data_IF_605448903377
#
_entry.id   IF_605448903377
#
_cell.length_a   1.000
_cell.length_b   1.000
_cell.length_c   1.000
_cell.angle_alpha   90.00
_cell.angle_beta   90.00
_cell.angle_gamma   90.00
#
_symmetry.space_group_name_H-M   'P 1'
#
loop_
_entity.id
_entity.type
_entity.pdbx_description
1 polymer ?
#
# COMPACT_ATOMS: atom_id res chain seq x y z
N UNK A 1 28.07 36.77 -9.78
CA UNK A 1 26.83 38.22 -9.47
C UNK A 1 26.99 39.25 -9.06
N UNK A 2 26.90 40.50 -9.00
CA UNK A 2 27.12 41.38 -8.06
C UNK A 2 25.82 41.52 -7.49
N UNK A 3 25.62 40.84 -6.20
CA UNK A 3 24.14 40.75 -5.22
C UNK A 3 23.92 42.49 -5.00
N UNK A 4 24.85 43.33 -4.33
CA UNK A 4 24.74 44.74 -4.33
C UNK A 4 23.65 45.74 -5.29
N UNK A 5 24.15 45.25 -6.83
CA UNK A 5 23.70 45.79 -7.84
C UNK A 5 22.25 45.54 -8.21
N UNK A 6 21.40 44.09 -7.86
CA UNK A 6 20.52 43.31 -8.70
C UNK A 6 19.17 43.99 -7.49
N UNK A 7 18.04 44.32 -8.30
CA UNK A 7 17.18 44.11 -7.43
C UNK A 7 16.25 42.59 -6.83
N UNK A 8 15.89 42.08 -5.86
CA UNK A 8 14.81 40.69 -5.03
C UNK A 8 14.62 40.17 -6.29
N UNK A 9 13.65 40.74 -7.09
CA UNK A 9 13.20 40.26 -8.27
C UNK A 9 13.91 39.56 -9.49
N UNK A 10 15.75 40.16 -9.79
CA UNK A 10 16.41 40.07 -10.32
C UNK A 10 17.17 38.59 -9.77
N UNK A 11 17.47 39.04 -8.78
CA UNK A 11 18.62 37.74 -7.86
C UNK A 11 17.44 36.81 -7.69
N UNK A 12 16.15 36.70 -7.72
CA UNK A 12 15.08 35.32 -7.36
C UNK A 12 15.08 34.67 -9.24
N UNK A 13 15.12 35.86 -10.13
CA UNK A 13 15.19 35.19 -11.10
C UNK A 13 16.19 34.40 -11.63
N UNK A 14 17.42 34.86 -11.64
CA UNK A 14 18.82 34.14 -11.72
C UNK A 14 19.05 32.89 -10.76
N UNK A 15 19.02 33.24 -9.43
CA UNK A 15 18.84 31.68 -8.46
C UNK A 15 17.97 30.67 -9.04
N UNK A 16 16.66 30.95 -9.74
CA UNK A 16 15.78 30.11 -10.52
C UNK A 16 16.44 29.50 -11.55
N UNK A 17 17.19 30.12 -12.13
CA UNK A 17 17.83 29.49 -13.33
C UNK A 17 18.86 28.88 -13.04
N UNK A 18 19.58 29.15 -11.57
CA UNK A 18 21.10 28.40 -11.48
C UNK A 18 20.76 26.55 -11.15
N UNK A 19 21.53 25.72 -11.17
CA UNK A 19 21.52 24.52 -10.64
C UNK A 19 21.56 24.54 -9.24
N UNK A 20 21.23 23.83 -8.20
CA UNK A 20 21.00 23.97 -6.99
C UNK A 20 22.43 24.11 -5.88
N UNK A 21 23.35 23.06 -7.27
CA UNK A 21 24.78 22.91 -6.92
C UNK A 21 25.73 24.54 -7.33
N UNK A 22 25.05 24.96 -8.47
CA UNK A 22 25.81 25.83 -8.54
C UNK A 22 25.72 27.15 -7.50
N UNK A 23 25.21 27.31 -6.83
CA UNK A 23 24.58 28.13 -5.87
C UNK A 23 25.31 28.10 -4.99
N UNK A 24 26.61 28.68 -5.29
CA UNK A 24 28.26 28.30 -4.01
C UNK A 24 28.02 28.87 -2.38
N UNK A 25 28.43 27.95 -1.34
CA UNK A 25 28.09 28.83 0.08
C UNK A 25 28.71 30.12 0.39
N UNK A 26 29.46 30.65 -0.87
CA UNK A 26 30.18 32.15 -0.88
C UNK A 26 29.17 33.09 -1.26
N UNK A 27 28.02 32.57 -2.08
CA UNK A 27 27.02 33.66 -2.96
C UNK A 27 26.04 33.22 -1.97
N UNK A 28 25.56 31.63 -1.51
CA UNK A 28 24.80 32.26 0.11
C UNK A 28 25.00 33.34 1.41
N UNK A 29 26.44 32.97 1.60
CA UNK A 29 27.26 34.07 2.51
C UNK A 29 26.38 35.95 2.22
N UNK A 30 26.68 36.11 0.87
CA UNK A 30 26.48 37.06 0.25
C UNK A 30 25.28 37.39 0.67
N UNK A 31 23.99 37.10 0.11
CA UNK A 31 22.82 37.54 0.08
C UNK A 31 22.21 37.00 1.37
N UNK A 32 23.11 36.37 3.02
CA UNK A 32 22.67 36.56 4.29
C UNK A 32 22.98 37.43 4.65
N UNK A 33 24.40 38.17 4.07
CA UNK A 33 24.69 39.05 4.26
C UNK A 33 24.01 41.01 4.29
N UNK A 34 23.32 40.48 3.34
CA UNK A 34 22.64 41.85 2.27
C UNK A 34 21.36 42.47 3.57
N UNK A 35 21.45 43.68 3.22
CA UNK A 35 21.05 44.30 4.52
C UNK A 35 19.58 44.47 3.91
N UNK A 36 19.03 43.86 2.60
CA UNK A 36 17.75 43.67 2.56
C UNK A 36 16.90 42.97 2.88
N UNK A 37 15.46 42.70 3.84
CA UNK A 37 15.00 41.77 4.51
C UNK A 37 14.49 40.52 3.46
N UNK A 38 14.25 41.00 2.72
CA UNK A 38 13.50 40.05 1.56
C UNK A 38 14.95 38.97 0.40
N UNK A 39 16.21 39.59 0.48
CA UNK A 39 17.13 38.96 -0.17
C UNK A 39 18.06 38.12 1.14
N UNK A 40 17.51 38.92 2.02
CA UNK A 40 18.37 37.71 3.69
C UNK A 40 16.78 36.48 3.91
N UNK A 41 15.59 36.20 3.36
CA UNK A 41 14.88 35.47 3.42
C UNK A 41 14.68 34.45 1.82
N UNK A 42 15.07 35.20 0.78
CA UNK A 42 15.86 34.12 0.01
C UNK A 42 16.76 32.99 0.06
N UNK A 43 17.50 33.58 0.60
CA UNK A 43 19.10 33.16 1.01
C UNK A 43 18.66 32.32 1.79
N UNK A 44 17.72 32.32 3.29
CA UNK A 44 17.37 31.16 3.92
C UNK A 44 16.28 30.27 3.07
N UNK A 45 16.06 30.52 1.98
CA UNK A 45 15.14 29.40 1.45
C UNK A 45 15.84 28.52 0.52
N UNK A 46 16.82 29.25 -0.06
CA UNK A 46 17.83 28.56 -0.96
C UNK A 46 18.72 27.29 -0.13
N UNK A 47 19.22 27.86 1.11
CA UNK A 47 20.14 26.85 2.08
C UNK A 47 18.64 26.13 2.82
N UNK A 48 17.70 26.11 3.08
CA UNK A 48 17.01 25.04 3.49
C UNK A 48 16.82 24.47 2.57
N UNK A 49 16.56 24.66 1.05
CA UNK A 49 16.06 23.86 -0.45
C UNK A 49 17.71 22.90 -0.47
N UNK A 50 18.97 23.62 -0.31
CA UNK A 50 20.28 22.70 -0.10
C UNK A 50 19.62 21.84 0.72
N UNK A 51 19.84 21.99 2.16
CA UNK A 51 19.87 21.23 3.23
C UNK A 51 19.17 20.23 2.81
N UNK A 52 17.82 19.76 2.45
CA UNK A 52 16.55 19.14 2.14
C UNK A 52 17.34 18.24 0.88
N UNK A 53 18.04 18.76 0.04
CA UNK A 53 18.43 17.79 -0.96
C UNK A 53 19.95 16.56 -0.54
N UNK A 54 20.46 17.83 0.24
CA UNK A 54 21.66 16.85 1.22
C UNK A 54 21.33 15.78 1.97
N UNK A 55 20.11 16.29 2.56
CA UNK A 55 19.66 15.14 3.72
C UNK A 55 19.14 13.63 2.80
N UNK A 56 17.97 14.34 1.76
CA UNK A 56 17.87 13.12 0.54
C UNK A 56 18.64 11.96 0.22
N UNK A 57 20.44 12.42 -0.08
CA UNK A 57 21.22 12.34 -0.58
C UNK A 57 21.69 11.11 0.43
N UNK A 58 21.90 11.55 1.47
CA UNK A 58 22.97 11.10 2.42
C UNK A 58 21.77 9.86 2.85
N UNK A 59 20.56 10.42 3.42
CA UNK A 59 19.48 8.62 3.92
C UNK A 59 19.29 7.96 2.62
N UNK A 60 19.13 8.58 0.97
CA UNK A 60 19.33 7.32 0.30
C UNK A 60 20.73 6.22 0.15
N UNK A 61 21.65 6.74 0.53
CA UNK A 61 22.89 5.97 0.82
C UNK A 61 22.88 4.92 2.41
N UNK A 62 22.37 5.86 3.56
CA UNK A 62 22.31 5.21 4.38
C UNK A 62 20.96 3.90 4.19
N UNK A 63 20.18 4.11 3.23
CA UNK A 63 19.15 2.84 2.92
C UNK A 63 19.57 2.04 2.46
N UNK A 64 20.54 2.64 1.54
CA UNK A 64 21.31 1.48 0.10
C UNK A 64 22.51 0.80 0.73
N UNK A 65 22.57 0.72 1.99
CA UNK A 65 23.84 -0.33 2.89
C UNK A 65 23.10 -1.57 2.88
N UNK A 66 21.99 -2.13 2.93
CA UNK A 66 21.53 -3.49 3.10
C UNK A 66 21.97 -3.99 1.41
N UNK A 67 21.43 -3.59 0.33
CA UNK A 67 22.10 -3.89 -0.94
C UNK A 67 23.48 -3.93 -1.31
N UNK A 68 24.07 -2.71 -0.70
CA UNK A 68 25.47 -2.58 -0.91
C UNK A 68 26.23 -4.20 0.00
N UNK A 69 25.76 -4.39 1.41
CA UNK A 69 26.39 -5.24 2.20
C UNK A 69 26.15 -6.50 1.19
N UNK A 70 24.93 -6.78 1.26
CA UNK A 70 24.85 -8.06 0.07
C UNK A 70 25.65 -8.04 -1.55
N UNK A 71 25.44 -7.48 -1.91
CA UNK A 71 26.72 -7.11 -3.37
C UNK A 71 27.81 -7.76 -2.69
N UNK A 72 28.54 -6.83 -1.58
CA UNK A 72 29.93 -6.84 -1.41
C UNK A 72 29.88 -8.51 -1.15
N UNK A 73 28.89 -9.72 -0.35
CA UNK A 73 29.02 -10.60 -0.29
C UNK A 73 28.68 -11.63 -1.47
N UNK A 74 28.16 -11.13 -2.50
CA UNK A 74 28.68 -11.57 -4.09
C UNK A 74 27.23 -12.12 -4.55
N UNK A 75 26.23 -11.33 -3.87
CA UNK A 75 24.83 -11.50 -4.56
C UNK A 75 24.69 -10.48 -5.40
N UNK A 76 24.04 -10.74 -6.54
CA UNK A 76 23.53 -9.51 -7.71
C UNK A 76 22.35 -9.31 -7.94
N UNK A 77 21.46 -10.07 -7.98
CA UNK A 77 20.03 -9.75 -7.85
C UNK A 77 19.45 -9.66 -6.77
N UNK A 78 19.24 -8.62 -5.98
CA UNK A 78 18.85 -8.26 -4.72
C UNK A 78 17.07 -7.59 -4.95
N UNK A 79 16.00 -8.43 -4.77
CA UNK A 79 14.51 -7.97 -4.66
C UNK A 79 14.52 -7.30 -3.42
N UNK A 80 13.68 -6.33 -3.24
CA UNK A 80 13.52 -5.83 -2.01
C UNK A 80 11.26 -6.28 -2.40
N UNK A 81 10.78 -6.36 -1.08
CA UNK A 81 9.43 -7.00 -1.50
C UNK A 81 8.86 -6.18 -0.16
N UNK A 82 7.50 -5.33 -0.49
CA UNK A 82 6.64 -4.86 0.44
C UNK A 82 5.01 -4.99 0.39
N UNK A 83 4.16 -4.55 1.08
CA UNK A 83 2.83 -4.70 0.63
C UNK A 83 1.88 -3.58 0.45
N UNK A 84 1.01 -3.34 -0.26
CA UNK A 84 -0.06 -2.06 0.50
C UNK A 84 -1.34 -3.31 0.09
N UNK A 85 -2.16 -2.55 0.88
CA UNK A 85 -3.72 -3.01 1.40
C UNK A 85 -4.45 -3.98 2.37
N UNK A 86 -3.66 -3.95 3.38
CA UNK A 86 -3.71 -5.36 4.21
C UNK A 86 -5.35 -4.78 4.89
N UNK A 87 -5.16 -3.61 5.54
CA UNK A 87 -5.95 -2.52 6.25
C UNK A 87 -7.19 -2.57 5.72
N UNK A 88 -7.34 -2.23 4.95
CA UNK A 88 -8.91 -1.81 3.48
C UNK A 88 -10.00 -2.31 3.81
N UNK A 89 -11.14 -2.15 4.08
CA UNK A 89 -12.55 -2.99 4.26
C UNK A 89 -12.67 -3.26 2.43
N UNK A 90 -11.79 -2.82 1.17
CA UNK A 90 -12.41 -3.17 0.42
C UNK A 90 -11.15 -3.19 -0.67
N UNK A 91 -11.49 -3.79 -1.40
CA UNK A 91 -10.15 -3.96 -3.18
C UNK A 91 -9.18 -4.97 -2.78
N UNK A 92 -8.63 -5.37 -3.66
CA UNK A 92 -7.20 -6.37 -3.09
C UNK A 92 -6.05 -5.98 -2.13
N UNK A 93 -5.40 -7.29 -2.00
CA UNK A 93 -3.64 -6.74 -1.15
C UNK A 93 -3.08 -6.78 -2.34
N UNK A 94 -1.80 -5.81 -2.41
CA UNK A 94 -1.25 -5.79 -3.60
C UNK A 94 0.19 -6.33 -3.15
N UNK A 95 1.17 -7.09 -3.43
CA UNK A 95 2.22 -7.05 -2.76
C UNK A 95 3.49 -6.63 -4.59
N UNK A 96 4.53 -6.17 -4.13
CA UNK A 96 5.24 -6.01 -5.76
C UNK A 96 7.07 -6.80 -5.11
N UNK A 97 7.80 -7.01 -6.12
CA UNK A 97 9.39 -7.39 -5.53
C UNK A 97 9.75 -5.96 -6.56
N UNK A 98 10.78 -5.84 -5.95
CA UNK A 98 11.67 -4.85 -7.19
C UNK A 98 13.28 -4.92 -6.85
N UNK A 99 13.83 -5.48 -8.06
CA UNK A 99 15.31 -5.36 -8.10
C UNK A 99 15.45 -4.72 -9.11
N UNK A 100 16.39 -3.18 -7.77
CA UNK A 100 16.96 -2.39 -8.86
C UNK A 100 18.65 -2.71 -9.45
N UNK A 101 18.65 -1.80 -10.06
CA UNK A 101 20.28 -2.10 -10.52
C UNK A 101 21.57 -1.61 -9.63
N UNK A 102 22.40 -1.94 -9.97
CA UNK A 102 23.73 -1.51 -8.37
C UNK A 102 24.18 -0.42 -8.48
N UNK A 103 24.28 0.48 -9.51
CA UNK A 103 24.41 1.60 -9.17
C UNK A 103 23.35 2.78 -9.62
N UNK A 104 22.02 2.41 -8.92
CA UNK A 104 20.70 3.09 -8.81
C UNK A 104 21.12 3.94 -7.81
N UNK A 105 20.38 5.73 -8.53
CA UNK A 105 20.90 6.63 -7.62
C UNK A 105 19.50 7.51 -7.54
N UNK A 106 18.52 7.05 -6.81
CA UNK A 106 17.30 7.69 -6.73
C UNK A 106 17.15 8.80 -5.57
N UNK A 107 17.68 9.56 -5.09
CA UNK A 107 17.43 10.74 -3.95
C UNK A 107 16.07 10.87 -3.59
N UNK A 108 15.43 10.91 -2.14
CA UNK A 108 14.40 11.26 -2.09
C UNK A 108 13.13 9.67 -2.00
N UNK A 109 14.10 8.68 -2.63
CA UNK A 109 13.08 7.48 -2.86
C UNK A 109 13.07 7.30 -1.04
N UNK A 110 11.75 7.22 -0.55
CA UNK A 110 11.01 6.44 0.74
C UNK A 110 10.08 5.97 0.82
N UNK A 111 9.69 5.44 1.69
CA UNK A 111 8.14 4.69 2.54
C UNK A 111 7.06 5.40 1.72
N UNK A 112 5.93 4.51 0.80
CA UNK A 112 4.90 5.27 -0.13
C UNK A 112 3.89 6.06 0.97
N UNK A 113 4.17 6.19 1.80
CA UNK A 113 3.13 6.68 3.43
C UNK A 113 3.72 7.76 3.32
N UNK A 114 5.30 8.36 3.40
CA UNK A 114 5.90 9.46 3.95
C UNK A 114 6.07 10.44 2.57
N UNK A 115 5.59 9.89 1.44
CA UNK A 115 5.82 10.76 -0.42
C UNK A 115 4.15 10.95 -0.59
N UNK A 116 3.98 12.29 -1.12
CA UNK A 116 2.77 12.79 -1.51
C UNK A 116 2.31 11.98 -2.90
N UNK A 117 1.23 11.79 -3.29
CA UNK A 117 0.70 10.80 -4.52
C UNK A 117 1.25 11.54 -5.75
N UNK A 118 1.55 12.87 -6.13
CA UNK A 118 2.35 13.51 -7.09
C UNK A 118 3.75 12.39 -6.98
N UNK A 119 4.22 12.79 -6.33
CA UNK A 119 5.75 11.99 -5.83
C UNK A 119 6.12 10.47 -5.55
N UNK A 120 5.13 9.28 -5.37
CA UNK A 120 4.89 8.18 -5.80
C UNK A 120 4.74 8.04 -7.21
N UNK A 121 3.62 9.20 -7.56
CA UNK A 121 3.61 8.59 -9.21
C UNK A 121 4.86 8.76 -10.48
N UNK A 122 5.68 10.02 -10.09
CA UNK A 122 6.99 10.25 -10.48
C UNK A 122 7.98 9.25 -10.24
N UNK A 123 8.11 8.72 -9.04
CA UNK A 123 8.72 7.18 -8.26
C UNK A 123 8.59 6.35 -9.51
N UNK A 124 7.06 5.93 -9.16
CA UNK A 124 6.76 5.05 -10.27
C UNK A 124 6.97 4.65 -11.42
N UNK A 125 6.76 6.20 -12.07
CA UNK A 125 7.38 6.31 -13.09
C UNK A 125 9.08 5.72 -13.83
N UNK A 126 9.70 6.17 -12.82
CA UNK A 126 11.44 5.91 -13.11
C UNK A 126 11.59 4.68 -12.33
N UNK A 127 10.57 3.71 -11.46
CA UNK A 127 11.60 2.72 -11.41
C UNK A 127 10.81 1.67 -12.45
N UNK A 128 9.38 1.72 -13.01
CA UNK A 128 9.12 1.32 -14.24
C UNK A 128 10.28 1.33 -15.66
N UNK A 129 11.21 2.55 -15.70
CA UNK A 129 12.38 2.49 -16.38
C UNK A 129 13.51 1.99 -16.31
N UNK A 130 13.85 2.43 -14.61
CA UNK A 130 15.44 2.12 -14.67
C UNK A 130 15.33 0.80 -13.75
N UNK A 131 14.26 -0.17 -12.88
CA UNK A 131 14.53 -1.09 -12.24
C UNK A 131 14.69 -2.14 -13.23
N UNK A 132 15.56 -3.11 -12.93
CA UNK A 132 16.10 -4.60 -13.57
C UNK A 132 15.17 -5.13 -13.97
N UNK A 133 13.95 -5.81 -13.09
CA UNK A 133 12.87 -6.16 -12.94
C UNK A 133 11.67 -5.57 -11.87
N UNK A 134 10.40 -5.99 -12.34
CA UNK A 134 9.69 -5.37 -11.41
C UNK A 134 8.36 -6.72 -11.67
N UNK A 135 8.30 -7.43 -10.35
CA UNK A 135 6.94 -8.76 -9.96
C UNK A 135 5.89 -7.80 -9.22
N UNK A 136 4.69 -7.79 -9.46
CA UNK A 136 3.41 -7.06 -8.98
C UNK A 136 2.23 -8.87 -8.67
N UNK A 137 1.99 -8.83 -7.93
CA UNK A 137 0.97 -9.85 -7.21
C UNK A 137 0.00 -9.09 -6.47
N UNK A 138 -1.47 -9.81 -6.86
CA UNK A 138 -2.56 -9.14 -6.64
C UNK A 138 -3.65 -10.35 -6.57
N UNK A 139 -4.03 -9.97 -4.73
CA UNK A 139 -4.71 -11.18 -4.26
C UNK A 139 -6.65 -10.10 -3.80
N UNK A 140 -7.50 -10.63 -4.95
CA UNK A 140 -8.91 -9.99 -4.84
C UNK A 140 -8.88 -10.47 -2.86
N UNK A 141 -10.23 -9.50 -2.93
CA UNK A 141 -11.42 -9.58 -1.63
C UNK A 141 -11.80 -10.93 -1.57
N UNK A 142 -12.58 -12.00 -2.15
CA UNK A 142 -13.08 -13.18 -2.10
C UNK A 142 -12.07 -14.19 -1.99
N UNK A 143 -10.65 -14.07 -2.54
CA UNK A 143 -9.73 -14.45 -1.81
C UNK A 143 -9.24 -14.67 -0.48
N UNK A 144 -9.34 -13.24 0.20
CA UNK A 144 -8.91 -12.88 1.00
C UNK A 144 -9.87 -13.41 2.05
N UNK A 145 -11.25 -13.17 1.76
CA UNK A 145 -12.51 -13.59 3.27
C UNK A 145 -12.34 -15.17 2.63
N UNK A 146 -11.64 -16.01 1.81
CA UNK A 146 -11.14 -17.41 1.64
C UNK A 146 -9.86 -17.80 2.55
N UNK A 147 -8.99 -17.62 2.55
CA UNK A 147 -7.58 -17.68 3.13
C UNK A 147 -7.48 -17.16 4.55
N UNK A 148 -8.01 -15.69 4.89
CA UNK A 148 -7.79 -14.97 5.49
C UNK A 148 -6.62 -13.56 5.18
N UNK A 149 -6.91 -12.18 5.49
CA UNK A 149 -5.76 -11.28 5.04
C UNK A 149 -4.17 -11.67 5.21
N UNK A 150 -3.87 -12.82 6.23
CA UNK A 150 -2.01 -13.13 6.45
C UNK A 150 -1.79 -14.28 4.95
N UNK A 151 -2.60 -15.20 5.20
CA UNK A 151 -2.01 -15.87 3.57
C UNK A 151 -2.37 -15.08 2.66
N UNK A 152 -3.37 -14.41 2.32
CA UNK A 152 -3.71 -13.46 1.48
C UNK A 152 -2.28 -12.38 0.89
N UNK A 153 -1.94 -12.37 2.03
CA UNK A 153 -0.52 -11.33 1.78
C UNK A 153 0.25 -11.70 1.31
N UNK A 154 0.56 -13.46 1.90
CA UNK A 154 2.01 -14.82 1.42
C UNK A 154 1.04 -14.74 0.16
N UNK A 155 0.49 -15.05 -0.59
CA UNK A 155 -0.12 -15.39 -1.56
C UNK A 155 0.15 -14.00 -2.75
N UNK A 156 -0.02 -13.00 -2.36
CA UNK A 156 0.53 -11.96 -3.47
C UNK A 156 1.79 -11.61 -3.35
N UNK A 157 2.96 -11.86 -2.27
CA UNK A 157 3.98 -11.53 -2.67
C UNK A 157 4.63 -12.93 -3.23
N UNK A 158 3.92 -13.94 -2.78
CA UNK A 158 4.86 -15.37 -3.63
C UNK A 158 4.12 -15.20 -5.33
N UNK A 159 2.95 -14.68 -5.41
CA UNK A 159 2.56 -14.17 -7.27
C UNK A 159 3.71 -12.88 -7.46
N UNK A 160 3.74 -11.96 -6.96
CA UNK A 160 4.92 -10.94 -6.81
C UNK A 160 6.13 -11.50 -7.18
N UNK A 161 6.54 -12.43 -6.76
CA UNK A 161 7.86 -13.22 -6.90
C UNK A 161 7.60 -14.21 -8.30
N UNK A 162 6.91 -14.61 -8.53
CA UNK A 162 6.87 -15.54 -9.49
C UNK A 162 6.49 -14.68 -10.95
N UNK A 163 6.25 -13.80 -10.97
CA UNK A 163 5.80 -12.52 -11.80
C UNK A 163 7.47 -11.94 -12.66
N UNK A 164 8.21 -12.09 -12.01
CA UNK A 164 9.75 -11.71 -12.32
C UNK A 164 10.19 -12.87 -13.58
N UNK A 165 10.60 -11.69 -14.13
CA UNK A 165 11.89 -12.20 -15.65
C UNK A 165 13.16 -12.76 -14.80
N UNK A 166 13.41 -12.47 -13.96
CA UNK A 166 14.88 -12.96 -12.90
C UNK A 166 14.60 -13.33 -11.99
N UNK A 167 15.38 -14.72 -11.82
CA UNK A 167 14.69 -15.15 -9.88
C UNK A 167 16.02 -14.24 -9.23
N UNK A 168 15.44 -13.74 -7.94
CA UNK A 168 16.65 -13.29 -7.17
C UNK A 168 17.20 -13.88 -6.28
N UNK A 169 18.58 -13.93 -6.18
CA UNK A 169 19.33 -14.35 -5.29
C UNK A 169 19.04 -14.58 -3.73
N UNK A 170 19.26 -13.12 -4.01
CA UNK A 170 17.78 -12.73 -2.18
C UNK A 170 17.03 -11.65 -1.68
N UNK A 171 16.03 -12.42 -1.04
CA UNK A 171 15.07 -11.06 -0.92
C UNK A 171 15.08 -10.05 0.35
N UNK A 172 15.14 -8.86 0.63
CA UNK A 172 15.24 -8.36 1.58
C UNK A 172 13.63 -7.91 1.75
N UNK A 173 12.78 -8.38 3.10
CA UNK A 173 11.11 -8.29 2.89
C UNK A 173 11.15 -7.78 4.37
N UNK A 174 9.93 -6.55 4.17
CA UNK A 174 9.38 -6.00 5.03
C UNK A 174 8.53 -6.48 6.06
N UNK A 175 9.18 -6.74 7.27
CA UNK A 175 7.91 -7.27 8.01
C UNK A 175 8.67 -8.84 8.64
N UNK A 176 7.80 -9.85 7.93
CA UNK A 176 8.09 -11.28 7.91
C UNK A 176 8.40 -11.97 6.69
N UNK A 177 9.19 -13.35 7.11
CA UNK A 177 9.75 -13.97 5.98
C UNK A 177 8.81 -14.79 5.38
N UNK A 178 8.56 -14.63 3.80
CA UNK A 178 7.59 -15.10 3.45
C UNK A 178 7.66 -16.87 3.16
N UNK A 179 6.85 -17.97 3.90
CA UNK A 179 6.88 -19.17 3.58
C UNK A 179 7.18 -19.34 1.96
N UNK A 180 7.20 -20.69 2.35
CA UNK A 180 7.32 -21.50 0.81
C UNK A 180 8.38 -21.02 -0.33
N UNK A 181 8.78 -20.01 -0.19
CA UNK A 181 10.47 -19.94 -1.20
C UNK A 181 11.55 -20.64 -0.85
N UNK A 182 12.00 -20.71 -1.85
CA UNK A 182 13.53 -21.67 -1.98
C UNK A 182 14.74 -20.17 -1.94
N UNK A 183 14.10 -19.41 -1.37
CA UNK A 183 15.37 -17.86 -2.13
C UNK A 183 15.81 -17.27 -0.86
N UNK A 184 17.05 -17.09 -0.48
CA UNK A 184 17.65 -16.44 0.43
C UNK A 184 16.76 -15.22 1.20
N UNK A 185 16.43 -14.94 2.58
CA UNK A 185 15.29 -13.89 2.65
C UNK A 185 15.88 -13.33 4.06
N UNK A 186 15.96 -11.79 4.09
CA UNK A 186 15.84 -11.18 5.36
C UNK A 186 15.15 -10.53 6.03
N UNK A 187 14.28 -10.38 6.21
CA UNK A 187 13.23 -9.58 7.78
C UNK A 187 13.85 -8.55 8.04
N UNK A 188 13.27 -7.46 7.65
CA UNK A 188 13.32 -5.91 7.97
C UNK A 188 12.30 -5.71 8.76
N UNK A 189 12.32 -4.52 10.11
CA UNK A 189 11.38 -3.48 10.61
C UNK A 189 11.75 -2.68 9.99
N UNK A 190 10.38 -1.95 9.73
CA UNK A 190 10.49 -1.09 9.12
C UNK A 190 11.38 -0.61 7.53
N UNK A 191 11.26 -1.82 6.92
CA UNK A 191 11.79 -2.39 6.54
C UNK A 191 12.05 -0.97 4.38
N UNK A 192 10.89 -0.61 4.55
CA UNK A 192 10.24 0.45 3.52
C UNK A 192 11.20 1.90 3.79
N UNK A 193 11.77 1.91 5.08
CA UNK A 193 12.26 3.21 5.55
C UNK A 193 13.86 2.89 6.06
N UNK A 194 14.02 1.91 5.34
CA UNK A 194 15.89 1.38 5.78
C UNK A 194 16.33 0.52 4.51
N UNK A 195 15.51 0.22 3.82
CA UNK A 195 16.11 -0.48 1.93
C UNK A 195 15.74 0.77 1.03
N UNK A 196 16.15 0.42 0.21
CA UNK A 196 16.20 1.44 -1.00
C UNK A 196 15.31 0.30 -1.75
N UNK A 197 15.55 -0.92 -2.22
CA UNK A 197 14.68 -1.68 -2.77
C UNK A 197 13.39 -2.18 -2.17
N UNK A 198 13.23 -2.24 -0.63
CA UNK A 198 11.83 -2.73 0.26
C UNK A 198 10.77 -1.10 -0.09
N UNK A 199 11.67 0.51 -0.03
CA UNK A 199 10.72 1.28 -0.52
C UNK A 199 10.34 1.37 -1.91
N UNK A 200 11.31 0.91 -2.46
CA UNK A 200 10.58 1.11 -4.13
C UNK A 200 9.29 0.04 -4.23
N UNK A 201 9.38 -0.97 -3.82
CA UNK A 201 8.65 -2.22 -3.69
C UNK A 201 7.55 -1.36 -3.04
N UNK A 202 7.44 -1.10 -1.80
CA UNK A 202 6.23 -0.35 -1.48
C UNK A 202 5.40 0.74 -2.26
N UNK A 203 6.13 1.46 -2.97
CA UNK A 203 5.41 2.48 -4.10
C UNK A 203 4.86 1.92 -5.25
N UNK A 204 5.48 0.86 -5.64
CA UNK A 204 5.07 0.36 -7.04
C UNK A 204 3.85 -0.89 -6.29
N UNK A 205 3.51 -1.26 -4.74
CA UNK A 205 2.15 -2.10 -4.40
C UNK A 205 1.24 -0.87 -4.08
N UNK A 206 1.66 0.63 -3.93
CA UNK A 206 1.04 1.17 -3.35
C UNK A 206 0.20 1.96 -4.60
N UNK A 207 0.81 2.43 -5.54
CA UNK A 207 0.67 3.01 -6.50
C UNK A 207 -0.45 2.29 -7.60
N UNK A 208 0.30 0.70 -8.20
CA UNK A 208 -0.53 -0.71 -8.67
C UNK A 208 -1.92 -0.52 -7.87
N UNK A 209 -1.98 -0.85 -6.42
CA UNK A 209 -3.34 -0.74 -5.78
C UNK A 209 -4.27 0.44 -6.13
N UNK A 210 -3.78 1.62 -5.75
CA UNK A 210 -4.44 2.96 -5.09
C UNK A 210 -5.21 3.37 -6.99
N UNK A 211 -4.70 3.18 -8.29
CA UNK A 211 -4.74 3.23 -8.90
C UNK A 211 -6.03 2.24 -9.53
N UNK A 212 -6.07 0.94 -9.11
CA UNK A 212 -7.19 -0.26 -9.20
C UNK A 212 -8.52 0.24 -8.27
N UNK A 213 -8.40 1.61 -7.37
CA UNK A 213 -9.32 1.55 -6.16
C UNK A 213 -10.07 2.71 -7.20
N UNK A 214 -8.96 3.55 -7.86
CA UNK A 214 -9.89 4.59 -8.95
C UNK A 214 -10.62 3.93 -9.73
N UNK A 215 -9.87 2.96 -10.97
CA UNK A 215 -11.32 2.29 -11.44
C UNK A 215 -12.30 1.67 -10.86
N UNK A 216 -12.50 1.35 -9.28
CA UNK A 216 -13.69 0.57 -8.98
C UNK A 216 -14.51 2.07 -8.69
N UNK A 217 -13.70 2.94 -8.36
CA UNK A 217 -15.14 3.96 -7.94
C UNK A 217 -15.73 4.24 -9.26
N UNK A 218 -15.39 4.13 -10.63
CA UNK A 218 -16.65 4.38 -11.50
C UNK A 218 -17.20 3.03 -11.76
N UNK A 219 -16.91 1.92 -10.74
CA UNK A 219 -17.82 0.85 -11.09
C UNK A 219 -19.11 1.33 -9.80
N UNK A 220 -18.63 1.43 -8.65
CA UNK A 220 -19.39 1.48 -7.32
C UNK A 220 -18.93 3.23 -7.19
N UNK A 221 -19.68 3.61 -7.75
CA UNK A 221 -19.62 5.65 -7.39
C UNK A 221 -19.93 5.94 -6.13
N UNK A 222 -20.79 4.75 -5.18
CA UNK A 222 -21.59 5.34 -3.83
C UNK A 222 -20.65 4.93 -2.93
N UNK A 223 -19.41 4.74 -2.68
CA UNK A 223 -18.81 4.68 -2.43
C UNK A 223 -17.28 5.42 -1.80
N UNK A 224 -17.30 6.24 -3.29
CA UNK A 224 -16.10 7.11 -2.86
C UNK A 224 -14.63 6.34 -3.28
N UNK A 225 -14.21 5.94 -3.36
CA UNK A 225 -13.04 4.78 -3.29
C UNK A 225 -12.15 5.85 -3.65
N UNK A 226 -11.61 6.57 -4.48
CA UNK A 226 -10.93 7.38 -5.01
C UNK A 226 -10.29 8.19 -3.39
N UNK A 227 -11.28 8.67 -2.33
CA UNK A 227 -10.75 9.47 -1.32
C UNK A 227 -9.69 8.67 -0.64
N UNK A 228 -10.67 7.28 -0.26
CA UNK A 228 -10.36 6.21 0.83
C UNK A 228 -9.79 5.60 0.46
N UNK A 229 -9.84 4.87 -0.40
CA UNK A 229 -8.49 3.99 -1.09
C UNK A 229 -9.05 2.94 -0.32
N UNK A 230 -10.40 2.37 -0.38
CA UNK A 230 -11.01 1.81 0.46
C UNK A 230 -10.71 1.00 2.36
N UNK A 231 -9.84 1.93 2.34
CA UNK A 231 -9.89 2.01 4.20
C UNK A 231 -11.39 2.54 4.69
N UNK A 232 -11.62 2.15 6.21
CA UNK A 232 -13.18 1.70 7.07
C UNK A 232 -12.78 3.84 7.74
N UNK A 233 -13.01 4.93 6.25
CA UNK A 233 -13.12 6.12 6.78
C UNK A 233 -14.20 6.39 7.45
N UNK A 234 -14.74 7.32 7.94
CA UNK A 234 -16.13 7.81 8.63
C UNK A 234 -16.78 7.75 6.93
N UNK A 235 -16.74 8.07 6.05
CA UNK A 235 -17.03 8.16 4.97
C UNK A 235 -17.85 6.88 4.49
N UNK A 236 -16.61 6.12 4.33
CA UNK A 236 -17.04 4.93 3.92
C UNK A 236 -17.47 3.89 4.51
N UNK A 237 -17.76 4.24 5.82
CA UNK A 237 -18.66 3.38 6.78
C UNK A 237 -19.82 3.79 6.57
N UNK A 238 -20.16 5.37 6.58
CA UNK A 238 -21.52 5.48 5.98
C UNK A 238 -21.86 5.25 4.85
N UNK A 239 -21.20 5.06 3.81
CA UNK A 239 -21.52 4.64 2.48
C UNK A 239 -22.07 2.82 2.75
N UNK A 240 -20.92 2.11 3.44
CA UNK A 240 -21.44 0.74 3.80
C UNK A 240 -22.99 0.66 4.54
N UNK A 241 -23.17 1.75 4.84
CA UNK A 241 -24.45 1.36 5.84
C UNK A 241 -25.75 1.72 5.32
N UNK A 242 -25.22 3.01 4.45
CA UNK A 242 -26.57 3.14 3.22
C UNK A 242 -26.92 2.64 2.18
N UNK A 243 -25.66 1.53 1.62
CA UNK A 243 -25.77 0.81 0.47
C UNK A 243 -25.43 -0.63 0.18
N UNK A 244 -25.09 -0.86 1.73
CA UNK A 244 -24.44 -2.27 1.82
C UNK A 244 -23.56 -2.84 1.22
N UNK A 245 -22.40 -3.41 1.19
CA UNK A 245 -21.27 -4.10 0.67
C UNK A 245 -21.46 -4.58 -0.68
N UNK A 246 -20.47 -4.10 -1.81
CA UNK A 246 -20.43 -4.35 -2.93
C UNK A 246 -19.12 -5.50 -3.27
N UNK A 247 -19.38 -6.03 -4.36
CA UNK A 247 -18.28 -7.41 -4.45
C UNK A 247 -17.14 -7.28 -3.92
N UNK A 248 -15.97 -5.73 -4.27
CA UNK A 248 -14.88 -5.74 -3.61
C UNK A 248 -14.66 -5.72 -2.07
N UNK A 249 -15.68 -5.10 -1.61
CA UNK A 249 -15.75 -5.72 0.04
C UNK A 249 -14.98 -7.07 0.51
N UNK A 250 -14.20 -7.03 1.44
CA UNK A 250 -14.19 -7.95 2.46
C UNK A 250 -14.79 -8.60 3.11
N UNK A 251 -15.85 -9.26 2.89
CA UNK A 251 -17.00 -10.19 3.85
C UNK A 251 -16.17 -10.65 4.80
N UNK A 252 -15.00 -11.17 5.11
CA UNK A 252 -14.42 -11.39 6.27
C UNK A 252 -14.51 -10.25 7.58
N UNK A 253 -13.83 -9.02 7.12
CA UNK A 253 -13.82 -8.31 7.69
C UNK A 253 -14.87 -7.76 8.72
N UNK A 254 -15.02 -7.40 10.02
CA UNK A 254 -16.30 -7.21 10.82
C UNK A 254 -16.87 -6.12 10.56
N UNK A 255 -16.71 -4.74 10.00
CA UNK A 255 -17.36 -3.63 9.72
C UNK A 255 -18.41 -4.15 8.74
N UNK A 256 -17.99 -4.56 7.93
CA UNK A 256 -18.38 -5.24 5.99
C UNK A 256 -19.05 -6.54 6.49
N UNK A 257 -18.81 -7.47 7.49
CA UNK A 257 -19.74 -8.25 7.78
C UNK A 257 -21.06 -7.92 8.17
N UNK A 258 -20.45 -6.61 9.08
CA UNK A 258 -21.77 -5.73 10.43
C UNK A 258 -23.04 -5.24 9.18
N UNK A 259 -22.09 -4.82 8.35
CA UNK A 259 -23.08 -4.35 7.22
C UNK A 259 -24.16 -5.24 6.26
N UNK A 260 -23.43 -6.44 5.85
CA UNK A 260 -23.96 -7.42 5.14
C UNK A 260 -25.01 -8.16 5.65
N UNK A 261 -25.42 -8.14 7.46
CA UNK A 261 -26.35 -8.92 7.58
C UNK A 261 -27.58 -8.40 7.91
N UNK A 262 -28.85 -8.59 7.63
CA UNK A 262 -29.75 -8.14 8.20
C UNK A 262 -30.58 -8.38 9.36
N UNK A 263 -31.61 -7.93 9.59
CA UNK A 263 -32.26 -8.54 10.89
C UNK A 263 -32.95 -10.02 10.61
N UNK A 264 -33.05 -10.20 9.37
CA UNK A 264 -33.92 -11.57 9.31
C UNK A 264 -32.59 -12.43 8.97
N UNK A 265 -31.86 -12.34 9.02
CA UNK A 265 -30.31 -13.13 9.08
C UNK A 265 -30.24 -13.81 10.49
N UNK A 266 -30.24 -12.61 11.43
CA UNK A 266 -30.51 -12.61 13.04
C UNK A 266 -31.11 -13.46 13.51
N UNK A 267 -32.44 -13.28 13.25
CA UNK A 267 -33.78 -14.41 13.95
C UNK A 267 -33.21 -15.70 13.21
N UNK A 268 -33.10 -16.25 11.98
CA UNK A 268 -32.75 -17.51 11.51
C UNK A 268 -31.09 -17.88 11.69
N UNK A 269 -30.26 -17.12 12.55
CA UNK A 269 -29.00 -17.44 13.12
C UNK A 269 -29.04 -18.07 14.47
N UNK A 270 -30.11 -16.83 15.14
CA UNK A 270 -30.02 -17.61 16.41
C UNK A 270 -31.22 -18.56 16.76
N UNK A 271 -32.12 -19.13 15.56
CA UNK A 271 -32.93 -20.03 15.95
C UNK A 271 -31.91 -21.56 15.43
N UNK A 272 -31.14 -21.41 14.31
CA UNK A 272 -29.73 -22.60 14.25
C UNK A 272 -29.10 -22.86 15.05
N UNK A 273 -28.69 -21.74 15.81
CA UNK A 273 -27.87 -22.06 17.12
C UNK A 273 -27.96 -22.81 18.44
N UNK A 274 -29.81 -22.23 18.50
CA UNK A 274 -30.27 -22.39 19.19
C UNK A 274 -31.32 -23.97 19.30
N UNK A 275 -31.33 -24.11 18.41
CA UNK A 275 -31.86 -25.88 18.00
C UNK A 275 -31.46 -27.08 18.66
N UNK A 276 -32.16 -27.50 19.23
CA UNK A 276 -32.02 -28.99 20.01
C UNK A 276 -32.17 -30.43 19.59
N UNK A 277 -32.54 -30.55 18.69
CA UNK A 277 -32.91 -31.38 17.83
C UNK A 277 -32.60 -31.55 16.38
N UNK A 278 -32.29 -32.53 15.34
CA UNK A 278 -32.51 -32.82 14.27
C UNK A 278 -33.75 -31.74 13.28
N UNK A 279 -34.75 -32.04 13.99
CA UNK A 279 -35.92 -32.44 13.41
C UNK A 279 -36.37 -30.40 13.58
N UNK A 280 -35.75 -30.25 14.52
CA UNK A 280 -35.88 -28.55 14.70
C UNK A 280 -34.98 -27.87 13.73
N UNK A 281 -33.89 -28.37 13.90
CA UNK A 281 -32.79 -27.52 12.96
C UNK A 281 -33.06 -27.76 11.56
N UNK A 282 -33.89 -28.64 10.94
CA UNK A 282 -34.76 -28.92 9.55
C UNK A 282 -35.79 -28.50 9.33
N UNK A 283 -36.57 -27.84 10.41
CA UNK A 283 -37.47 -26.76 10.16
C UNK A 283 -37.36 -25.73 10.01
N UNK A 284 -36.54 -25.21 11.00
CA UNK A 284 -35.66 -23.76 10.87
C UNK A 284 -35.43 -23.54 8.96
N UNK A 285 -34.38 -24.48 9.01
CA UNK A 285 -34.01 -24.55 7.37
C UNK A 285 -35.26 -24.50 6.19
N UNK A 286 -35.90 -25.42 6.45
CA UNK A 286 -37.36 -25.22 5.55
C UNK A 286 -37.86 -23.34 5.40
N UNK A 287 -37.87 -22.84 6.54
CA UNK A 287 -38.47 -21.12 6.78
C UNK A 287 -37.35 -20.37 6.27
N UNK A 288 -36.06 -20.74 6.01
CA UNK A 288 -35.07 -20.03 5.68
C UNK A 288 -35.06 -20.47 3.54
N UNK A 289 -35.63 -21.65 3.57
CA UNK A 289 -35.86 -21.89 2.38
C UNK A 289 -37.31 -21.04 1.76
N UNK A 290 -38.29 -20.91 2.47
CA UNK A 290 -39.23 -19.74 2.15
C UNK A 290 -39.34 -18.30 1.86
N UNK A 291 -38.32 -18.12 2.92
CA UNK A 291 -37.76 -17.17 2.92
C UNK A 291 -36.21 -16.49 2.06
N UNK A 292 -36.56 -17.23 1.01
CA UNK A 292 -35.14 -16.70 0.08
C UNK A 292 -34.95 -15.54 -0.35
N UNK A 293 -36.33 -15.13 -0.82
CA UNK A 293 -35.88 -13.72 -1.97
C UNK A 293 -35.94 -12.45 -0.65
N UNK A 294 -36.01 -12.55 0.51
CA UNK A 294 -35.63 -11.77 1.71
C UNK A 294 -34.08 -11.99 2.33
N UNK A 295 -33.32 -13.00 1.69
CA UNK A 295 -31.72 -12.79 2.01
C UNK A 295 -31.22 -12.80 1.19
N UNK A 296 -29.86 -12.23 1.29
CA UNK A 296 -28.79 -11.95 0.44
C UNK A 296 -28.17 -13.43 0.32
N UNK A 297 -27.25 -13.58 -0.89
CA UNK A 297 -26.39 -15.00 -0.71
C UNK A 297 -25.77 -15.04 -0.14
N UNK A 298 -25.09 -13.81 0.34
CA UNK A 298 -24.41 -13.74 1.30
C UNK A 298 -24.63 -14.49 2.64
N UNK A 299 -25.80 -14.01 3.30
CA UNK A 299 -26.23 -14.47 4.24
C UNK A 299 -26.97 -16.09 4.64
N UNK A 300 -27.20 -16.48 3.26
CA UNK A 300 -27.76 -17.59 3.00
C UNK A 300 -26.38 -18.52 2.79
N UNK A 301 -25.43 -18.11 2.71
CA UNK A 301 -24.21 -19.05 2.52
C UNK A 301 -23.95 -19.03 3.96
N UNK A 302 -23.77 -17.93 5.01
CA UNK A 302 -23.79 -17.95 6.57
C UNK A 302 -24.95 -18.98 6.96
N UNK A 303 -25.50 -18.86 6.79
CA UNK A 303 -26.64 -19.45 7.49
C UNK A 303 -26.66 -21.10 7.36
N UNK A 304 -26.10 -21.42 5.73
CA UNK A 304 -25.52 -22.56 5.81
C UNK A 304 -24.71 -23.30 6.31
N UNK A 305 -23.47 -22.42 6.77
CA UNK A 305 -22.73 -22.66 7.08
C UNK A 305 -23.00 -23.34 8.98
N UNK A 306 -23.86 -22.52 9.55
CA UNK A 306 -24.16 -22.61 10.89
C UNK A 306 -25.08 -23.84 10.38
N UNK A 307 -25.56 -24.19 10.08
CA UNK A 307 -26.81 -25.25 9.69
C UNK A 307 -26.05 -26.41 9.79
N UNK A 308 -24.85 -26.42 8.99
CA UNK A 308 -23.84 -27.46 8.51
C UNK A 308 -23.04 -27.92 10.14
N UNK A 309 -22.68 -26.94 10.71
CA UNK A 309 -21.82 -27.15 11.67
C UNK A 309 -22.98 -27.27 12.87
N UNK A 310 -24.03 -26.46 13.08
CA UNK A 310 -24.95 -27.13 14.34
C UNK A 310 -25.37 -28.36 13.95
N UNK A 311 -25.89 -28.62 12.50
CA UNK A 311 -26.05 -30.86 12.56
C UNK A 311 -24.81 -31.79 12.63
N UNK A 312 -23.75 -31.37 12.74
CA UNK A 312 -22.79 -32.16 13.00
C UNK A 312 -22.49 -32.50 14.44
N UNK A 313 -22.96 -31.37 15.16
CA UNK A 313 -22.84 -30.94 16.72
C UNK A 313 -24.34 -31.99 17.86
N UNK A 314 -25.16 -32.00 16.93
CA UNK A 314 -26.72 -32.86 17.22
C UNK A 314 -26.48 -34.49 16.56
N UNK A 315 -25.55 -34.97 15.92
CA UNK A 315 -25.09 -36.21 15.43
C UNK A 315 -24.52 -36.81 16.51
#
# INVERSE_FOLDING_TARGET
>A
MQVSEMTIKELKAELEKMELTAVSEELLAELTADSRKGVQQLAKRYQRKKQRVAQKKEKFREMKQFEDDLANRGYQLIGGVDEAGRGPLAGPVAAAVVILPEDIWMPGLNDSKQLSEAKREEFFAKLQEEAVDIGVGLVDSDRIDEVNIRNANYQAMREAISNLEQTPDYLLVDGEEIPEIGIEQRRLVDGDQRSVSIAAASIIAKVTRDRMLVEYDQEYPEYNFVQHKGYGTADHIAALEEHGPCPIHRYSFSKVREAALGEDYYLFEEGLKQADSIDELESIAASVKECVDLLSEFELKELRNIFSQRRQELR
#
